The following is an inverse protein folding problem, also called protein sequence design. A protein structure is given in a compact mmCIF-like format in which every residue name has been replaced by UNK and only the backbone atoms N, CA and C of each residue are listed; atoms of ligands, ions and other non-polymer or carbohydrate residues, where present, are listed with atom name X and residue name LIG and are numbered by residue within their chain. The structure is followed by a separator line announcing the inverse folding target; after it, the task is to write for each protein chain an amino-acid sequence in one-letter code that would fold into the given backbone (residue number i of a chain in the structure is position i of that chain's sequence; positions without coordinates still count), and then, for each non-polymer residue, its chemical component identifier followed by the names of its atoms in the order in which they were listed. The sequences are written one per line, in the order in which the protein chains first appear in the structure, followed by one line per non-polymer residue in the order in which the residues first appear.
data_IF_911088570743
#
_entry.id   IF_911088570743
#
_cell.length_a   1.000
_cell.length_b   1.000
_cell.length_c   1.000
_cell.angle_alpha   90.00
_cell.angle_beta   90.00
_cell.angle_gamma   90.00
#
_symmetry.space_group_name_H-M   'P 1'
#
loop_
_entity.id
_entity.type
_entity.pdbx_description
1 polymer ?
#
# COMPACT_ATOMS: atom_id res chain seq x y z
N UNK A 1 32.91 -40.56 -9.93
CA UNK A 1 32.37 -38.98 -10.54
C UNK A 1 31.96 -38.21 -9.48
N UNK A 2 33.09 -37.39 -9.40
CA UNK A 2 32.81 -36.29 -7.74
C UNK A 2 31.71 -35.20 -8.47
N UNK A 3 31.01 -34.50 -7.70
CA UNK A 3 29.89 -34.09 -7.03
C UNK A 3 30.11 -32.47 -7.55
N UNK A 4 29.72 -32.00 -8.42
CA UNK A 4 30.17 -30.13 -8.33
C UNK A 4 29.48 -29.27 -7.44
N UNK A 5 28.52 -29.66 -6.39
CA UNK A 5 28.07 -28.96 -5.28
C UNK A 5 28.96 -28.82 -4.21
N UNK A 6 29.66 -29.19 -4.43
CA UNK A 6 30.97 -29.16 -3.16
C UNK A 6 32.04 -27.88 -3.71
N UNK A 7 32.18 -27.34 -4.62
CA UNK A 7 32.79 -26.39 -5.33
C UNK A 7 32.32 -24.71 -5.08
N UNK A 8 30.89 -24.81 -4.87
CA UNK A 8 30.05 -23.61 -4.31
C UNK A 8 30.53 -23.36 -2.73
N UNK A 9 30.65 -24.44 -1.74
CA UNK A 9 31.15 -24.23 -0.70
C UNK A 9 32.13 -23.86 -0.48
N UNK A 10 33.49 -23.81 -1.25
CA UNK A 10 34.78 -23.66 -0.75
C UNK A 10 34.87 -22.04 -0.97
N UNK A 11 33.83 -21.16 -1.86
CA UNK A 11 34.14 -20.32 -2.52
C UNK A 11 34.17 -18.92 -0.70
N UNK A 12 33.06 -19.56 -0.32
CA UNK A 12 32.79 -18.68 1.29
C UNK A 12 34.15 -18.74 1.91
N UNK A 13 35.02 -19.16 2.40
CA UNK A 13 35.81 -19.51 3.39
C UNK A 13 37.02 -18.31 3.07
N UNK A 14 37.45 -17.56 2.38
CA UNK A 14 38.19 -17.02 1.91
C UNK A 14 37.78 -14.87 1.50
N UNK A 15 36.99 -14.19 2.29
CA UNK A 15 36.57 -13.33 2.52
C UNK A 15 37.83 -12.36 3.36
N UNK A 16 38.65 -11.40 2.79
CA UNK A 16 39.51 -10.65 2.98
C UNK A 16 38.78 -9.45 3.94
N UNK A 17 38.99 -9.18 5.09
CA UNK A 17 38.59 -8.43 6.02
C UNK A 17 37.92 -6.99 5.29
N UNK A 18 39.08 -6.65 4.07
CA UNK A 18 39.15 -5.47 3.21
C UNK A 18 37.44 -5.91 2.13
N UNK A 19 36.78 -6.31 1.55
CA UNK A 19 36.37 -7.62 0.78
C UNK A 19 34.34 -7.57 2.11
N UNK A 20 34.69 -7.84 3.10
CA UNK A 20 33.74 -7.18 4.10
C UNK A 20 33.22 -6.28 4.02
N UNK A 21 33.93 -5.00 4.05
CA UNK A 21 33.83 -3.58 4.42
C UNK A 21 33.08 -3.37 3.36
N UNK A 22 33.56 -3.69 1.99
CA UNK A 22 32.72 -3.42 0.68
C UNK A 22 31.27 -3.67 0.66
N UNK A 23 31.21 -4.87 1.23
CA UNK A 23 29.98 -6.28 0.92
C UNK A 23 28.74 -5.02 1.92
N UNK A 24 29.54 -4.76 3.08
CA UNK A 24 28.45 -3.91 4.20
C UNK A 24 27.99 -2.65 3.33
N UNK A 25 28.70 -2.21 3.09
CA UNK A 25 28.69 -0.62 2.50
C UNK A 25 27.51 -0.71 1.00
N UNK A 26 27.40 -1.77 0.36
CA UNK A 26 26.90 -2.11 -0.28
C UNK A 26 25.59 -2.83 -0.17
N UNK A 27 25.73 -3.70 0.69
CA UNK A 27 23.96 -3.67 1.66
C UNK A 27 23.62 -2.43 2.50
N UNK A 28 24.05 -1.51 2.58
CA UNK A 28 23.63 -0.65 3.42
C UNK A 28 22.99 0.66 2.50
N UNK A 29 23.72 0.45 1.46
CA UNK A 29 23.22 1.64 0.20
C UNK A 29 22.15 0.99 -0.49
N UNK A 30 21.69 -0.39 -0.83
CA UNK A 30 20.58 -1.27 -0.70
C UNK A 30 19.58 -1.31 -0.23
N UNK A 31 19.72 -1.34 1.04
CA UNK A 31 18.80 -0.74 2.34
C UNK A 31 18.06 0.26 2.17
N UNK A 32 18.93 1.74 2.29
CA UNK A 32 18.78 2.79 2.39
C UNK A 32 17.79 3.20 0.72
N UNK A 33 17.84 2.87 -0.05
CA UNK A 33 17.15 3.23 -1.34
C UNK A 33 16.27 1.96 -1.36
N UNK A 34 15.99 1.29 -0.80
CA UNK A 34 14.77 0.39 -0.15
C UNK A 34 13.76 1.23 0.66
N UNK A 35 14.16 1.81 1.69
CA UNK A 35 13.66 2.27 2.55
C UNK A 35 12.87 3.84 2.03
N UNK A 36 13.74 4.21 1.04
CA UNK A 36 13.28 5.34 0.21
C UNK A 36 12.01 5.36 -0.46
N UNK A 37 12.45 4.46 -1.47
CA UNK A 37 11.18 3.90 -2.39
C UNK A 37 9.95 3.12 -1.75
N UNK A 38 9.86 2.39 -0.21
CA UNK A 38 8.84 2.47 0.58
C UNK A 38 8.45 3.33 1.51
N UNK A 39 8.77 4.73 1.68
CA UNK A 39 8.70 5.65 2.17
C UNK A 39 6.97 6.23 1.92
N UNK A 40 6.30 4.97 2.23
CA UNK A 40 4.72 5.30 2.04
C UNK A 40 4.24 7.02 2.80
N UNK A 41 3.98 7.43 1.77
CA UNK A 41 3.77 9.29 2.07
C UNK A 41 2.37 9.21 3.21
N UNK A 42 3.09 10.59 3.66
CA UNK A 42 2.67 11.07 5.21
C UNK A 42 1.08 11.03 5.14
N UNK A 43 0.74 10.62 6.20
CA UNK A 43 -0.59 11.01 7.01
C UNK A 43 -1.15 12.19 7.21
N UNK A 44 -1.81 13.03 6.06
CA UNK A 44 -2.21 14.56 6.59
C UNK A 44 -3.24 14.50 7.75
N UNK A 45 -2.88 14.39 8.94
CA UNK A 45 -3.31 14.88 10.27
C UNK A 45 -4.19 16.50 10.15
N UNK A 46 -4.67 16.37 9.36
CA UNK A 46 -5.62 18.46 9.87
C UNK A 46 -6.89 18.34 10.86
N UNK A 47 -6.59 18.33 11.76
CA UNK A 47 -7.31 18.53 12.73
C UNK A 47 -8.36 18.94 12.35
N UNK A 48 -9.75 19.02 12.04
CA UNK A 48 -10.74 19.78 12.19
C UNK A 48 -11.39 18.97 13.27
N UNK A 49 -11.92 20.16 14.07
CA UNK A 49 -12.27 19.52 15.89
C UNK A 49 -13.56 19.47 15.58
N UNK A 50 -14.46 18.18 16.28
CA UNK A 50 -15.61 17.84 16.86
C UNK A 50 -17.08 18.12 16.25
N UNK A 51 -17.18 17.82 14.86
CA UNK A 51 -18.31 18.12 14.46
C UNK A 51 -18.29 16.63 13.10
N UNK A 52 -17.48 16.29 13.02
CA UNK A 52 -17.36 15.20 11.55
C UNK A 52 -16.99 13.91 12.38
N UNK A 53 -18.09 13.21 13.04
CA UNK A 53 -17.61 12.21 13.93
C UNK A 53 -18.16 11.11 13.21
N UNK A 54 -19.31 11.50 12.30
CA UNK A 54 -20.04 10.59 11.75
C UNK A 54 -19.90 10.24 10.38
N UNK A 55 -19.04 11.11 9.46
CA UNK A 55 -18.24 11.01 7.77
C UNK A 55 -17.51 10.31 8.09
N UNK A 56 -17.40 9.26 7.51
CA UNK A 56 -16.19 8.21 6.90
C UNK A 56 -15.53 8.97 5.75
N UNK A 57 -14.03 8.67 5.58
CA UNK A 57 -13.18 9.45 4.85
C UNK A 57 -13.61 8.33 3.18
N UNK A 58 -13.91 9.03 2.24
CA UNK A 58 -13.55 8.73 1.05
C UNK A 58 -12.07 8.28 0.60
N UNK A 59 -11.78 6.86 0.28
CA UNK A 59 -11.19 6.37 -0.49
C UNK A 59 -10.67 6.58 -2.19
N UNK A 60 -10.25 7.10 -2.44
CA UNK A 60 -9.55 6.88 -4.12
C UNK A 60 -8.81 5.52 -4.61
N UNK A 61 -9.48 4.83 -5.25
CA UNK A 61 -8.78 3.58 -5.92
C UNK A 61 -7.83 4.31 -6.74
N UNK A 62 -6.10 4.20 -6.35
CA UNK A 62 -5.61 4.63 -7.32
C UNK A 62 -4.79 4.21 -8.81
N UNK A 63 -5.02 2.55 -7.84
CA UNK A 63 -4.77 1.26 -8.84
C UNK A 63 -5.71 1.29 -9.99
N UNK A 64 -6.95 1.89 -10.04
CA UNK A 64 -7.50 1.94 -11.09
C UNK A 64 -7.32 2.59 -12.30
N UNK A 65 -6.68 3.75 -12.03
CA UNK A 65 -5.99 4.41 -13.68
C UNK A 65 -5.27 3.26 -14.24
N UNK A 66 -4.15 2.25 -13.55
CA UNK A 66 -3.14 1.53 -14.30
C UNK A 66 -4.57 0.29 -15.11
N UNK A 67 -5.57 0.36 -14.77
CA UNK A 67 -6.83 -0.51 -14.83
C UNK A 67 -7.41 0.24 -16.40
N UNK A 68 -7.26 1.43 -16.74
CA UNK A 68 -8.55 2.01 -17.10
C UNK A 68 -10.15 2.24 -16.29
N UNK A 69 -10.02 2.39 -15.28
CA UNK A 69 -11.33 2.43 -14.67
C UNK A 69 -11.53 3.81 -14.15
N UNK A 70 -12.03 4.28 -14.59
CA UNK A 70 -12.72 5.60 -14.32
C UNK A 70 -14.26 6.06 -14.26
N UNK A 71 -14.46 6.99 -13.96
CA UNK A 71 -15.73 7.40 -13.43
C UNK A 71 -16.23 8.07 -14.92
N UNK A 72 -17.72 8.53 -15.13
CA UNK A 72 -17.94 9.45 -16.48
C UNK A 72 -17.26 10.59 -16.68
N UNK A 73 -17.26 11.00 -15.32
CA UNK A 73 -16.56 12.20 -15.56
C UNK A 73 -14.71 12.25 -15.75
N UNK A 74 -14.47 11.34 -15.76
CA UNK A 74 -12.38 10.84 -15.93
C UNK A 74 -12.13 10.72 -14.46
N UNK A 75 -13.03 11.51 -13.25
CA UNK A 75 -12.14 10.67 -12.48
C UNK A 75 -12.04 9.41 -11.74
N UNK A 76 -11.37 9.28 -10.48
CA UNK A 76 -10.82 7.79 -10.04
C UNK A 76 -11.94 7.61 -9.48
N UNK A 77 -12.63 6.26 -9.57
CA UNK A 77 -13.16 5.91 -8.49
C UNK A 77 -12.91 5.56 -7.02
N UNK A 78 -14.22 5.60 -6.25
CA UNK A 78 -13.86 5.57 -5.05
C UNK A 78 -14.79 4.80 -3.92
N UNK A 79 -13.94 4.76 -2.53
CA UNK A 79 -14.82 3.91 -1.54
C UNK A 79 -15.07 4.42 -0.46
N UNK A 80 -16.01 4.16 0.21
CA UNK A 80 -15.88 4.94 2.22
C UNK A 80 -15.57 3.24 2.34
N UNK A 81 -14.76 3.17 3.73
CA UNK A 81 -14.32 2.07 4.71
C UNK A 81 -14.49 2.52 6.00
N UNK A 82 -15.34 1.53 6.77
CA UNK A 82 -15.26 1.84 8.03
C UNK A 82 -15.14 0.14 8.36
N UNK A 83 -14.77 0.00 9.70
CA UNK A 83 -14.21 -1.19 9.92
C UNK A 83 -15.65 -1.70 10.98
N UNK A 84 -15.98 -2.91 10.78
CA UNK A 84 -16.99 -3.64 11.50
C UNK A 84 -16.31 -3.73 13.03
N UNK A 85 -17.28 -3.77 14.05
CA UNK A 85 -16.49 -4.20 15.53
C UNK A 85 -17.79 -5.04 16.56
N UNK A 86 -17.19 -5.31 17.27
CA UNK A 86 -17.91 -6.88 18.01
C UNK A 86 -17.93 -7.50 17.38
N UNK A 87 -19.63 -8.38 17.05
CA UNK A 87 -19.57 -9.48 15.89
C UNK A 87 -19.61 -8.86 14.48
N UNK A 88 -19.80 -7.62 14.24
CA UNK A 88 -19.69 -7.36 12.79
C UNK A 88 -18.22 -7.34 12.30
N UNK A 89 -17.07 -7.63 13.02
CA UNK A 89 -15.74 -7.38 12.87
C UNK A 89 -15.33 -8.00 11.67
N UNK A 90 -16.20 -9.82 11.48
CA UNK A 90 -15.50 -10.43 10.38
C UNK A 90 -16.94 -10.33 9.45
N UNK A 91 -17.60 -9.60 9.49
CA UNK A 91 -19.10 -9.08 8.50
C UNK A 91 -18.72 -8.15 7.47
N UNK A 92 -19.07 -8.44 6.54
CA UNK A 92 -19.54 -7.38 5.38
C UNK A 92 -20.18 -6.79 4.73
N UNK A 93 -20.57 -5.43 4.50
CA UNK A 93 -21.74 -5.17 3.79
C UNK A 93 -21.31 -4.01 2.95
N UNK A 94 -21.61 -4.20 1.88
CA UNK A 94 -21.44 -3.77 0.62
C UNK A 94 -22.47 -2.62 0.00
N UNK A 95 -22.29 -1.37 0.31
CA UNK A 95 -23.45 -0.93 -0.26
C UNK A 95 -22.71 -0.04 -1.94
N UNK A 96 -23.84 -0.29 -2.71
CA UNK A 96 -23.37 0.11 -4.13
C UNK A 96 -24.60 1.40 -3.75
N UNK A 97 -24.30 2.66 -4.40
CA UNK A 97 -25.09 3.82 -4.58
C UNK A 97 -25.37 3.59 -6.03
N UNK A 98 -26.67 4.03 -6.41
CA UNK A 98 -27.11 4.00 -7.92
C UNK A 98 -27.72 5.84 -8.06
N UNK A 99 -27.56 6.12 -9.44
CA UNK A 99 -28.12 6.95 -9.68
C UNK A 99 -30.22 7.61 -9.78
N UNK A 100 -30.82 7.11 -8.77
CA UNK A 100 -31.89 7.76 -8.60
C UNK A 100 -32.14 9.16 -8.94
N UNK A 101 -33.20 9.78 -10.28
CA UNK A 101 -33.52 10.92 -10.63
C UNK A 101 -34.81 11.20 -9.68
N UNK A 102 -35.50 10.13 -8.90
CA UNK A 102 -36.42 10.73 -8.05
C UNK A 102 -36.32 11.41 -6.41
N UNK A 103 -34.59 11.26 -6.50
CA UNK A 103 -33.93 11.36 -5.03
C UNK A 103 -33.63 13.08 -5.72
N UNK A 104 -32.97 13.92 -6.69
CA UNK A 104 -32.59 14.83 -7.22
C UNK A 104 -33.73 15.63 -7.42
N UNK A 105 -35.36 15.09 -6.80
CA UNK A 105 -36.36 15.93 -6.88
C UNK A 105 -37.24 16.37 -5.85
N UNK A 106 -36.26 15.86 -4.22
CA UNK A 106 -37.31 16.07 -3.17
C UNK A 106 -35.46 16.65 -2.58
N UNK A 107 -34.56 17.24 -3.09
CA UNK A 107 -33.67 18.30 -2.62
C UNK A 107 -33.77 19.74 -3.06
#
# INVERSE_FOLDING_TARGET
MANPRLRALAWWKKFTKEDIVLAAVGLALIILSFSFLFKSSPKNTASTFALSSELVELTLLRSAKDRGAFCLDGSLPGYHFEKGFGSGSSNWVLHIEHFDEARLRMA
#
